data_IF_871579259571
#
_entry.id   IF_871579259571
#
_cell.length_a   1.000
_cell.length_b   1.000
_cell.length_c   1.000
_cell.angle_alpha   90.00
_cell.angle_beta   90.00
_cell.angle_gamma   90.00
#
_symmetry.space_group_name_H-M   'P 1'
#
loop_
_entity.id
_entity.type
_entity.pdbx_description
1 polymer ?
#
# COMPACT_ATOMS: atom_id res chain seq x y z
N UNK A 1 -8.21 -12.98 -22.62
CA UNK A 1 -7.41 -12.41 -21.44
C UNK A 1 -7.15 -13.87 -21.14
N UNK A 2 -5.95 -13.98 -20.69
CA UNK A 2 -5.65 -15.16 -19.36
C UNK A 2 -6.59 -15.40 -18.32
N UNK A 3 -6.92 -16.83 -18.21
CA UNK A 3 -7.91 -17.50 -17.34
C UNK A 3 -7.42 -17.14 -15.53
N UNK A 4 -8.00 -16.89 -14.78
CA UNK A 4 -7.51 -17.04 -13.02
C UNK A 4 -6.47 -18.10 -12.86
N UNK A 5 -6.77 -19.19 -13.21
CA UNK A 5 -6.23 -20.75 -13.29
C UNK A 5 -4.83 -20.43 -13.75
N UNK A 6 -4.45 -19.61 -14.86
CA UNK A 6 -3.59 -19.53 -15.79
C UNK A 6 -2.67 -18.76 -14.97
N UNK A 7 -3.12 -17.39 -14.73
CA UNK A 7 -2.65 -16.17 -13.90
C UNK A 7 -1.87 -17.21 -12.63
N UNK A 8 -2.49 -17.52 -11.79
CA UNK A 8 -2.00 -18.06 -10.55
C UNK A 8 -0.74 -19.34 -10.93
N UNK A 9 -1.12 -19.98 -11.84
CA UNK A 9 0.80 -20.97 -12.46
C UNK A 9 1.83 -20.46 -13.04
N UNK A 10 1.05 -18.85 -13.48
CA UNK A 10 2.22 -18.07 -13.91
C UNK A 10 3.02 -17.43 -12.59
N UNK A 11 2.36 -16.91 -11.53
CA UNK A 11 2.84 -16.28 -9.96
C UNK A 11 3.32 -17.00 -9.83
N UNK A 12 2.74 -18.37 -9.26
CA UNK A 12 3.46 -19.19 -8.62
C UNK A 12 4.91 -19.93 -8.62
N UNK A 13 5.61 -19.56 -10.54
CA UNK A 13 6.75 -19.80 -10.82
C UNK A 13 7.47 -18.55 -10.73
N UNK A 14 7.47 -17.46 -10.44
CA UNK A 14 7.95 -16.12 -9.76
C UNK A 14 8.73 -16.52 -8.99
N UNK A 15 10.53 -15.88 -8.64
CA UNK A 15 11.09 -15.94 -7.19
C UNK A 15 10.41 -14.35 -6.46
N UNK A 16 9.72 -14.30 -5.56
CA UNK A 16 9.52 -13.37 -5.33
C UNK A 16 9.56 -13.49 -3.66
N UNK A 17 9.80 -11.92 -3.41
CA UNK A 17 9.72 -11.93 -1.66
C UNK A 17 8.95 -10.78 -1.27
N UNK A 18 7.92 -10.11 -1.91
CA UNK A 18 7.02 -9.21 -1.66
C UNK A 18 5.97 -9.22 -0.40
N UNK A 19 5.82 -10.47 -0.34
CA UNK A 19 5.61 -10.79 1.60
C UNK A 19 6.24 -10.50 2.52
N UNK A 20 7.34 -10.33 2.39
CA UNK A 20 8.03 -10.09 3.53
C UNK A 20 8.83 -8.54 3.87
N UNK A 21 8.53 -7.88 2.61
CA UNK A 21 9.14 -6.77 2.40
C UNK A 21 8.17 -5.75 1.68
N UNK A 22 8.42 -3.93 2.27
CA UNK A 22 7.73 -3.03 1.94
C UNK A 22 7.94 -2.55 0.15
N UNK A 23 6.97 -2.51 -0.66
CA UNK A 23 7.04 -1.88 -1.83
C UNK A 23 6.59 -0.44 -1.84
N UNK A 24 8.14 0.14 -1.56
CA UNK A 24 8.34 1.49 -1.78
C UNK A 24 8.51 2.24 -3.10
N UNK A 25 9.73 1.80 -3.37
CA UNK A 25 10.43 1.98 -4.80
C UNK A 25 10.27 1.37 -5.64
N UNK A 26 9.89 1.47 -7.27
CA UNK A 26 10.16 -0.13 -8.33
C UNK A 26 11.33 -0.42 -8.60
N UNK A 27 12.26 0.37 -8.68
CA UNK A 27 13.36 -0.08 -8.58
C UNK A 27 14.32 -0.80 -7.82
N UNK A 28 14.08 -0.75 -6.56
CA UNK A 28 14.46 -2.09 -5.62
C UNK A 28 13.55 -3.46 -5.55
N UNK A 29 12.90 -3.22 -6.64
CA UNK A 29 12.32 -4.67 -7.04
C UNK A 29 12.79 -5.61 -8.10
N UNK A 30 12.43 -6.69 -7.88
CA UNK A 30 13.63 -7.38 -9.44
C UNK A 30 12.07 -7.07 -10.05
N UNK A 31 12.58 -7.69 -11.73
CA UNK A 31 11.78 -8.10 -12.80
C UNK A 31 10.65 -8.93 -12.74
N UNK A 32 10.83 -10.06 -11.91
CA UNK A 32 10.36 -10.80 -11.41
C UNK A 32 9.03 -10.33 -10.53
N UNK A 33 9.40 -10.08 -9.42
CA UNK A 33 8.45 -9.12 -8.43
C UNK A 33 7.24 -8.23 -9.24
N UNK A 34 7.99 -7.07 -10.22
CA UNK A 34 7.35 -6.23 -10.78
C UNK A 34 5.93 -7.34 -11.98
N UNK A 35 6.52 -8.36 -12.16
CA UNK A 35 5.49 -8.77 -13.04
C UNK A 35 4.49 -9.51 -12.49
N UNK A 36 4.96 -10.32 -10.99
CA UNK A 36 4.04 -10.62 -10.56
C UNK A 36 3.24 -9.92 -9.90
N UNK A 37 3.47 -8.48 -9.47
CA UNK A 37 2.30 -7.62 -9.09
C UNK A 37 1.65 -7.20 -10.46
N UNK A 38 2.14 -7.21 -11.69
CA UNK A 38 0.84 -6.61 -12.54
C UNK A 38 0.17 -8.25 -12.97
N UNK A 39 0.77 -9.42 -12.80
CA UNK A 39 -0.14 -11.31 -12.98
C UNK A 39 -1.54 -10.97 -12.09
N UNK A 40 -1.14 -10.08 -10.76
CA UNK A 40 -1.94 -10.71 -9.57
C UNK A 40 -3.37 -9.31 -10.06
N UNK A 41 -2.40 -8.03 -10.32
CA UNK A 41 -3.76 -7.13 -10.57
C UNK A 41 -4.58 -7.46 -11.88
N UNK A 42 -3.73 -7.94 -12.70
CA UNK A 42 -5.14 -8.84 -13.77
C UNK A 42 -5.86 -9.85 -13.02
N UNK A 43 -5.23 -10.92 -12.19
CA UNK A 43 -6.38 -11.66 -11.40
C UNK A 43 -7.07 -10.78 -10.88
N UNK A 44 -6.91 -10.25 -10.00
CA UNK A 44 -8.09 -9.30 -9.41
C UNK A 44 -8.87 -8.56 -10.47
N UNK A 45 -8.53 -7.86 -11.33
CA UNK A 45 -9.46 -7.42 -12.44
C UNK A 45 -10.70 -8.61 -12.97
N UNK A 46 -9.81 -9.61 -13.29
CA UNK A 46 -10.98 -10.56 -14.03
C UNK A 46 -11.77 -11.16 -12.85
N UNK A 47 -11.52 -11.39 -11.61
CA UNK A 47 -12.10 -11.60 -10.18
C UNK A 47 -13.59 -10.71 -10.49
N UNK A 48 -12.99 -9.49 -10.59
CA UNK A 48 -13.70 -8.17 -10.17
C UNK A 48 -14.84 -8.24 -11.27
N UNK A 49 -14.42 -8.77 -12.16
CA UNK A 49 -15.46 -8.68 -13.73
C UNK A 49 -16.29 -9.89 -13.88
N UNK A 50 -15.86 -11.09 -13.14
CA UNK A 50 -16.84 -12.12 -12.74
C UNK A 50 -18.08 -11.90 -11.45
N UNK A 51 -17.70 -10.76 -10.81
CA UNK A 51 -17.85 -10.79 -9.66
C UNK A 51 -17.97 -11.58 -8.39
N UNK A 52 -16.79 -12.13 -8.39
CA UNK A 52 -16.33 -13.03 -7.46
C UNK A 52 -16.07 -11.97 -6.35
N UNK A 53 -16.07 -12.34 -4.78
CA UNK A 53 -15.73 -11.77 -3.34
C UNK A 53 -14.33 -11.54 -3.50
N UNK A 54 -13.29 -11.12 -3.86
CA UNK A 54 -11.87 -11.16 -3.36
C UNK A 54 -11.11 -10.83 -2.17
N UNK A 55 -12.44 -10.74 -1.22
CA UNK A 55 -12.02 -11.00 0.08
C UNK A 55 -11.44 -11.54 1.20
N UNK A 56 -9.43 -10.71 1.46
CA UNK A 56 -8.91 -11.73 2.41
C UNK A 56 -9.03 -11.54 3.64
N UNK A 57 -9.21 -10.52 4.37
CA UNK A 57 -9.56 -10.02 5.25
C UNK A 57 -11.24 -10.00 5.79
N UNK A 58 -11.31 -10.52 6.90
CA UNK A 58 -12.82 -10.47 7.81
C UNK A 58 -12.93 -9.12 8.53
N UNK A 59 -11.73 -8.76 9.10
CA UNK A 59 -12.06 -7.27 9.53
C UNK A 59 -10.82 -6.63 9.32
N UNK A 60 -10.42 -5.32 9.59
CA UNK A 60 -8.67 -4.83 9.76
C UNK A 60 -8.67 -3.36 9.15
N UNK A 61 -8.09 -2.64 9.28
CA UNK A 61 -7.59 -0.95 9.01
C UNK A 61 -6.66 -1.54 8.31
N UNK A 62 -6.77 -0.06 6.89
CA UNK A 62 -5.99 0.16 6.10
C UNK A 62 -5.78 1.95 6.39
N UNK A 63 -5.03 2.33 6.67
CA UNK A 63 -4.55 3.44 7.12
C UNK A 63 -3.87 4.17 5.59
N UNK A 64 -4.40 5.49 5.35
CA UNK A 64 -3.95 6.45 4.14
C UNK A 64 -3.70 7.65 4.48
N UNK A 65 -2.50 7.98 4.30
CA UNK A 65 -1.79 9.18 4.44
C UNK A 65 -1.29 9.92 3.39
N UNK A 66 -2.28 10.88 3.34
CA UNK A 66 -2.38 11.93 1.84
C UNK A 66 -1.72 13.50 2.33
N UNK A 67 -0.53 13.82 1.91
CA UNK A 67 0.10 15.24 2.23
C UNK A 67 -0.71 16.22 1.15
N UNK A 68 -0.29 15.71 -0.17
CA UNK A 68 -0.96 16.67 -1.03
C UNK A 68 -2.47 16.31 -1.33
N UNK A 69 -3.48 16.72 -1.86
CA UNK A 69 -5.09 16.17 -1.89
C UNK A 69 -5.06 15.43 -3.53
N UNK A 70 -4.92 14.08 -3.68
CA UNK A 70 -4.95 13.57 -4.80
C UNK A 70 -6.27 12.72 -4.84
N UNK A 71 -7.55 13.28 -5.22
CA UNK A 71 -8.71 12.55 -5.57
C UNK A 71 -8.70 11.12 -6.21
N UNK A 72 -7.54 10.98 -7.04
CA UNK A 72 -7.38 9.53 -8.09
C UNK A 72 -6.89 8.86 -6.89
N UNK A 73 -5.99 8.79 -6.29
CA UNK A 73 -5.20 7.72 -5.45
C UNK A 73 -5.86 7.52 -3.78
N UNK A 74 -6.56 8.31 -3.48
CA UNK A 74 -7.47 8.35 -2.74
C UNK A 74 -8.80 7.52 -2.96
N UNK A 75 -9.11 7.51 -3.72
CA UNK A 75 -10.37 6.62 -4.12
C UNK A 75 -10.05 5.26 -4.90
N UNK A 76 -8.77 5.27 -5.08
CA UNK A 76 -8.22 4.36 -6.06
C UNK A 76 -7.86 2.99 -4.41
N UNK A 77 -6.98 4.00 -3.26
CA UNK A 77 -6.63 2.91 -2.35
C UNK A 77 -7.42 2.65 -1.50
N UNK A 78 -9.03 3.35 -2.07
CA UNK A 78 -10.12 3.12 -0.86
C UNK A 78 -10.51 1.54 -1.77
N UNK A 79 -10.48 1.99 -2.73
CA UNK A 79 -11.38 0.96 -3.51
C UNK A 79 -10.98 -0.01 -2.98
N UNK A 80 -9.61 -0.23 -3.37
CA UNK A 80 -8.51 -1.42 -3.12
C UNK A 80 -8.82 -2.06 -1.52
N UNK A 81 -9.02 -1.37 -0.40
CA UNK A 81 -9.01 -1.77 0.72
C UNK A 81 -10.74 -2.65 0.66
N UNK A 82 -11.51 -1.59 0.28
CA UNK A 82 -12.99 -2.24 0.66
C UNK A 82 -13.33 -3.68 -0.79
N UNK A 83 -12.08 -3.92 -1.48
CA UNK A 83 -12.19 -5.10 -2.14
C UNK A 83 -11.71 -6.01 -1.24
N UNK A 84 -10.22 -5.55 -1.13
CA UNK A 84 -9.94 -6.72 0.09
C UNK A 84 -10.43 -6.94 1.38
N UNK A 85 -11.85 -6.31 1.74
CA UNK A 85 -12.45 -6.43 3.10
C UNK A 85 -12.12 -5.61 4.57
N UNK A 86 -11.02 -4.52 4.07
CA UNK A 86 -10.14 -3.85 5.40
C UNK A 86 -11.13 -2.22 5.00
N UNK A 87 -11.02 -1.98 6.32
CA UNK A 87 -11.73 -0.58 6.58
C UNK A 87 -10.89 0.84 5.95
N UNK A 88 -11.37 1.35 5.66
CA UNK A 88 -10.20 3.02 5.35
C UNK A 88 -10.37 3.49 6.10
N UNK A 89 -9.18 3.73 6.86
CA UNK A 89 -8.78 5.11 8.21
C UNK A 89 -8.28 6.20 7.28
N UNK A 90 -8.46 8.02 7.11
CA UNK A 90 -7.62 9.24 6.33
C UNK A 90 -7.27 10.14 7.88
N UNK A 91 -5.94 9.34 7.65
CA UNK A 91 -4.63 10.27 8.62
C UNK A 91 -4.63 11.48 7.94
N UNK A 92 -5.08 12.36 8.59
CA UNK A 92 -5.57 14.00 8.09
C UNK A 92 -4.12 14.45 9.09
N UNK A 93 -3.11 15.04 8.75
CA UNK A 93 -1.72 16.07 9.53
C UNK A 93 -2.72 16.62 10.37
N UNK A 94 -3.31 17.78 9.43
CA UNK A 94 -3.92 19.49 10.00
C UNK A 94 -4.93 18.55 11.22
N UNK A 95 -5.59 17.03 11.16
CA UNK A 95 -6.60 17.16 12.45
C UNK A 95 -5.81 15.56 13.66
N UNK A 96 -4.78 15.54 13.18
CA UNK A 96 -3.60 14.52 14.07
C UNK A 96 -3.04 15.64 15.40
N UNK A 97 -2.68 14.44 16.50
CA UNK A 97 -2.22 14.87 17.21
C UNK A 97 -0.32 15.89 17.31
N UNK A 98 -0.18 15.43 16.07
CA UNK A 98 1.03 15.85 15.16
C UNK A 98 1.04 17.67 15.14
N UNK A 99 0.14 18.04 14.66
CA UNK A 99 -0.30 19.36 14.96
C UNK A 99 -0.10 20.01 16.16
N UNK A 100 -0.44 19.17 17.06
CA UNK A 100 -0.36 19.46 18.52
C UNK A 100 0.86 18.95 19.41
N UNK A 101 2.17 18.72 18.51
CA UNK A 101 3.77 18.91 19.41
C UNK A 101 3.92 17.17 19.24
N UNK A 102 2.97 16.55 19.17
CA UNK A 102 3.25 14.41 19.33
C UNK A 102 4.33 14.22 18.10
N UNK A 103 5.28 13.92 18.15
CA UNK A 103 6.25 14.05 17.08
C UNK A 103 5.78 12.67 16.35
N UNK A 104 6.29 13.22 14.78
CA UNK A 104 5.49 11.93 13.88
C UNK A 104 6.16 10.69 14.24
N UNK A 105 7.20 10.25 14.80
CA UNK A 105 7.91 9.07 15.02
C UNK A 105 6.29 8.53 16.18
N UNK A 106 6.38 8.99 17.07
CA UNK A 106 5.37 8.53 17.93
C UNK A 106 3.80 8.29 17.61
N UNK A 107 3.32 8.49 16.79
CA UNK A 107 2.12 8.64 15.66
C UNK A 107 2.84 7.53 14.74
N UNK A 108 3.27 6.81 14.11
CA UNK A 108 4.36 6.08 13.41
C UNK A 108 3.79 4.54 13.82
N UNK A 109 4.55 4.72 14.89
CA UNK A 109 4.32 3.67 16.09
C UNK A 109 3.22 2.96 16.71
N UNK A 110 2.03 4.36 16.98
CA UNK A 110 1.11 4.00 17.05
C UNK A 110 0.11 3.02 15.99
N UNK A 111 0.16 3.78 15.12
CA UNK A 111 -0.27 3.42 13.94
C UNK A 111 -0.06 1.93 13.15
N UNK A 112 0.89 1.73 13.42
CA UNK A 112 1.73 0.44 13.33
C UNK A 112 1.38 -0.66 13.84
N UNK A 113 0.65 -0.66 14.96
CA UNK A 113 0.34 -1.56 15.81
C UNK A 113 -1.44 -1.96 15.85
N UNK A 114 -2.08 -0.48 14.52
CA UNK A 114 -3.64 -0.72 14.43
C UNK A 114 -3.82 -1.24 13.12
N UNK A 115 -2.81 -0.84 12.33
CA UNK A 115 -3.14 -1.27 10.90
C UNK A 115 -2.33 -2.61 9.59
N UNK A 116 -3.43 -2.81 9.42
CA UNK A 116 -2.82 -3.95 8.70
C UNK A 116 -2.19 -3.87 7.22
N UNK A 117 -2.61 -2.22 6.72
CA UNK A 117 -2.20 -2.07 5.57
C UNK A 117 -2.13 -0.38 5.76
N UNK A 118 -0.88 0.23 5.38
CA UNK A 118 -0.65 1.66 5.39
C UNK A 118 -0.28 2.00 3.48
N UNK A 119 -0.68 2.97 3.44
CA UNK A 119 -0.64 3.68 2.08
C UNK A 119 -0.19 5.00 2.08
N UNK A 120 0.95 5.22 1.31
CA UNK A 120 1.24 6.94 1.65
C UNK A 120 1.25 7.55 0.04
N UNK A 121 1.07 8.87 0.04
CA UNK A 121 1.47 9.27 -1.01
C UNK A 121 1.86 10.90 -0.68
N UNK A 122 3.40 10.94 -1.22
CA UNK A 122 3.91 12.10 -1.52
C UNK A 122 4.37 12.20 -2.51
N UNK A 123 4.13 13.55 -2.93
CA UNK A 123 5.29 13.86 -4.18
C UNK A 123 6.32 14.46 -3.48
N UNK A 124 7.72 12.88 -3.73
CA UNK A 124 9.20 13.94 -3.44
C UNK A 124 9.21 14.52 -4.37
N UNK A 125 9.58 16.02 -4.18
CA UNK A 125 10.57 17.09 -5.14
C UNK A 125 11.94 17.61 -5.58
N UNK A 126 12.06 15.93 -5.20
CA UNK A 126 14.10 16.03 -5.05
C UNK A 126 14.45 15.37 -6.04
N UNK A 127 13.39 15.40 -7.21
CA UNK A 127 14.40 14.49 -8.86
C UNK A 127 13.12 14.16 -9.83
N UNK A 128 14.01 14.31 -10.96
CA UNK A 128 13.04 14.00 -12.31
C UNK A 128 12.10 13.12 -12.72
N UNK A 129 11.97 12.23 -11.80
CA UNK A 129 11.26 11.10 -11.72
C UNK A 129 10.18 10.63 -10.83
N UNK A 130 8.97 11.22 -10.31
CA UNK A 130 7.92 11.47 -9.70
C UNK A 130 7.34 9.78 -9.45
N UNK A 131 8.12 9.35 -8.24
CA UNK A 131 7.57 7.73 -7.92
C UNK A 131 6.50 7.76 -7.38
N UNK A 132 5.04 7.08 -8.11
CA UNK A 132 3.85 7.10 -6.86
C UNK A 132 4.48 6.12 -6.04
N UNK A 133 4.57 5.82 -4.60
CA UNK A 133 5.39 5.28 -3.78
C UNK A 133 3.64 4.93 -2.87
N UNK A 134 2.91 3.78 -3.86
CA UNK A 134 1.69 3.10 -2.87
C UNK A 134 2.27 1.61 -2.06
N UNK A 135 3.00 1.66 -0.73
CA UNK A 135 3.01 1.36 -0.13
C UNK A 135 1.95 -0.03 0.79
N UNK A 136 2.37 -0.92 0.50
CA UNK A 136 1.67 -2.08 1.34
C UNK A 136 2.44 -2.67 2.63
N UNK A 137 2.21 -2.70 3.89
CA UNK A 137 2.83 -3.16 5.08
C UNK A 137 1.91 -3.75 5.49
N UNK A 138 2.70 -5.44 5.41
CA UNK A 138 2.07 -6.45 6.21
C UNK A 138 2.76 -6.61 7.40
N UNK A 139 3.86 -5.64 7.67
CA UNK A 139 4.33 -5.56 9.50
C UNK A 139 5.24 -4.59 9.63
N UNK A 140 5.28 -3.82 10.37
CA UNK A 140 6.03 -2.38 10.76
C UNK A 140 7.34 -2.37 11.25
N UNK A 141 7.78 -3.42 11.12
CA UNK A 141 9.16 -4.09 12.27
C UNK A 141 10.36 -3.25 11.75
N UNK A 142 11.11 -2.70 10.43
CA UNK A 142 12.19 -2.22 10.42
C UNK A 142 12.02 -0.94 10.33
N UNK A 143 13.61 -0.56 10.44
CA UNK A 143 13.96 0.72 10.52
C UNK A 143 13.91 1.94 9.62
N UNK A 144 14.23 1.27 8.29
CA UNK A 144 14.08 1.96 7.17
C UNK A 144 12.56 2.62 7.10
N UNK A 145 11.65 1.67 7.83
CA UNK A 145 9.66 2.17 7.47
C UNK A 145 9.71 3.36 8.30
N UNK A 146 10.53 3.70 9.61
CA UNK A 146 10.25 4.43 10.08
C UNK A 146 11.00 6.34 9.91
N UNK A 147 11.64 6.06 8.75
CA UNK A 147 12.62 7.22 8.10
C UNK A 147 11.48 7.79 7.12
N UNK A 148 10.88 6.83 5.88
CA UNK A 148 10.14 7.07 4.81
C UNK A 148 8.82 7.43 5.13
N UNK A 149 8.61 7.22 6.52
CA UNK A 149 7.54 7.99 7.33
C UNK A 149 7.82 9.29 7.95
N UNK A 150 8.72 8.94 8.79
CA UNK A 150 8.98 10.34 9.01
C UNK A 150 9.50 11.61 7.64
N UNK A 151 9.70 11.23 6.55
CA UNK A 151 10.23 11.91 5.54
C UNK A 151 8.51 12.48 5.02
N UNK A 152 7.69 11.34 4.83
CA UNK A 152 6.12 11.38 4.38
C UNK A 152 5.82 12.63 4.96
N UNK A 153 5.95 12.62 6.38
CA UNK A 153 5.29 13.93 7.43
C UNK A 153 6.34 15.16 7.67
N UNK A 154 7.12 15.19 6.93
CA UNK A 154 8.44 16.17 7.12
C UNK A 154 8.06 16.92 5.72
#
# INVERSE_FOLDING_TARGET
MKTVNELIKDINKLNSSLHEKDFLLTWEQSPDELKQVLDVADALKTLRAENIATKVFNSGLGISVFRDNSTRTRFSYASALNLLGLAQQDLDEGKSQIAHGETVRETANMISFCADAIGFVMICSSGPVTPICVKWVKRWTTATNREYFLSALR
#
